data_IF_165198612264
#
_entry.id   IF_165198612264
#
_cell.length_a   1.000
_cell.length_b   1.000
_cell.length_c   1.000
_cell.angle_alpha   90.00
_cell.angle_beta   90.00
_cell.angle_gamma   90.00
#
_symmetry.space_group_name_H-M   'P 1'
#
loop_
_entity.id
_entity.type
_entity.pdbx_description
1 polymer ?
#
# COMPACT_ATOMS: atom_id res chain seq x y z
N UNK A 1 -23.12 5.22 -3.82
CA UNK A 1 -21.99 4.32 -3.35
C UNK A 1 -22.62 3.12 -3.36
N UNK A 2 -21.65 1.78 -3.77
CA UNK A 2 -21.93 0.41 -3.53
C UNK A 2 -21.66 -0.34 -2.29
N UNK A 3 -22.25 -0.75 -1.31
CA UNK A 3 -22.15 -1.14 -0.24
C UNK A 3 -21.66 -2.58 -0.23
N UNK A 4 -21.61 -3.18 -0.13
CA UNK A 4 -20.76 -4.64 0.32
C UNK A 4 -20.79 -5.29 1.64
N UNK A 5 -20.98 -6.64 1.79
CA UNK A 5 -20.56 -6.99 3.19
C UNK A 5 -19.21 -7.93 2.93
N UNK A 6 -18.42 -8.06 4.16
CA UNK A 6 -17.51 -8.97 3.75
C UNK A 6 -17.91 -10.65 4.21
N UNK A 7 -17.86 -11.20 3.74
CA UNK A 7 -18.49 -12.66 3.28
C UNK A 7 -17.23 -13.56 4.17
N UNK A 8 -16.17 -12.85 3.73
CA UNK A 8 -14.78 -14.10 4.67
C UNK A 8 -13.32 -13.06 4.63
N UNK A 9 -12.89 -13.42 5.37
CA UNK A 9 -11.22 -12.58 5.12
C UNK A 9 -10.20 -14.03 5.64
N UNK A 10 -9.39 -13.82 4.26
CA UNK A 10 -8.43 -14.59 4.13
C UNK A 10 -7.27 -14.31 5.01
N UNK A 11 -6.36 -14.14 6.23
CA UNK A 11 -5.10 -13.60 5.91
C UNK A 11 -4.16 -14.50 5.55
N UNK A 12 -3.18 -14.23 5.29
CA UNK A 12 -1.48 -14.89 5.16
C UNK A 12 -1.43 -15.45 5.97
N UNK A 13 -1.45 -16.72 6.03
CA UNK A 13 -0.66 -17.81 6.78
C UNK A 13 0.55 -17.58 8.04
N UNK A 14 1.45 -16.88 7.45
CA UNK A 14 2.44 -16.47 7.98
C UNK A 14 2.77 -15.18 9.14
N UNK A 15 1.67 -14.54 7.97
CA UNK A 15 1.74 -13.26 9.02
C UNK A 15 1.94 -13.16 10.47
N UNK A 16 3.26 -12.14 10.43
CA UNK A 16 3.22 -12.00 12.19
C UNK A 16 3.18 -10.29 12.35
N UNK A 17 2.31 -9.94 13.61
CA UNK A 17 2.17 -8.87 13.92
C UNK A 17 3.39 -7.94 14.75
N UNK A 18 4.26 -8.95 15.31
CA UNK A 18 5.83 -8.34 15.95
C UNK A 18 6.72 -7.90 14.75
N UNK A 19 6.64 -7.93 13.71
CA UNK A 19 7.70 -7.38 12.59
C UNK A 19 6.83 -6.96 11.14
N UNK A 20 5.07 -7.14 10.84
CA UNK A 20 4.56 -6.76 10.27
C UNK A 20 4.61 -7.57 8.68
N UNK A 21 5.47 -8.68 9.46
CA UNK A 21 6.09 -9.91 8.33
C UNK A 21 4.55 -10.61 7.37
N UNK A 22 4.81 -10.38 6.03
CA UNK A 22 3.58 -10.79 5.72
C UNK A 22 2.28 -10.48 5.54
N UNK A 23 2.28 -8.62 5.46
CA UNK A 23 1.08 -8.12 6.22
C UNK A 23 0.51 -7.91 4.51
N UNK A 24 -0.24 -9.03 4.24
CA UNK A 24 -1.50 -9.04 3.36
C UNK A 24 -2.58 -9.93 3.92
N UNK A 25 -3.87 -9.41 3.26
CA UNK A 25 -4.98 -9.76 3.22
C UNK A 25 -5.68 -10.19 1.76
N UNK A 26 -6.96 -11.44 1.74
CA UNK A 26 -7.90 -11.01 0.85
C UNK A 26 -9.12 -11.11 1.24
N UNK A 27 -10.08 -10.25 1.48
CA UNK A 27 -11.61 -10.09 1.43
C UNK A 27 -12.20 -10.66 0.66
N UNK A 28 -13.39 -11.55 0.74
CA UNK A 28 -14.14 -12.32 -0.34
C UNK A 28 -15.64 -11.60 0.50
N UNK A 29 -16.08 -10.52 -1.07
CA UNK A 29 -17.45 -9.61 -0.73
C UNK A 29 -18.47 -11.18 -0.62
N UNK A 30 -19.33 -10.37 0.04
CA UNK A 30 -20.69 -11.45 -0.34
C UNK A 30 -21.37 -11.70 -1.17
N UNK A 31 -21.63 -10.29 -2.72
CA UNK A 31 -21.60 -10.47 -3.32
C UNK A 31 -20.64 -9.68 -4.36
N UNK A 32 -20.81 -9.71 -5.94
CA UNK A 32 -19.82 -9.48 -6.64
C UNK A 32 -20.15 -8.02 -7.30
N UNK A 33 -19.31 -7.06 -7.25
CA UNK A 33 -19.17 -5.09 -7.42
C UNK A 33 -18.93 -5.46 -9.19
N UNK A 34 -19.92 -4.45 -9.50
CA UNK A 34 -20.15 -4.42 -11.14
C UNK A 34 -19.17 -3.56 -11.88
N UNK A 35 -18.45 -3.86 -12.60
CA UNK A 35 -17.79 -2.66 -13.19
C UNK A 35 -18.42 -1.88 -13.90
N UNK A 36 -17.74 -0.34 -13.67
CA UNK A 36 -18.49 0.70 -14.57
C UNK A 36 -17.04 1.88 -14.70
N UNK A 37 -17.43 3.10 -14.87
CA UNK A 37 -16.19 4.28 -15.16
C UNK A 37 -16.03 4.76 -14.02
N UNK A 38 -16.57 4.12 -12.51
CA UNK A 38 -15.59 4.42 -11.19
C UNK A 38 -15.22 2.96 -10.68
N UNK A 39 -15.78 1.79 -11.17
CA UNK A 39 -14.77 0.89 -10.35
C UNK A 39 -14.31 -0.02 -11.50
N UNK A 40 -13.33 -0.47 -11.48
CA UNK A 40 -12.74 -1.08 -12.43
C UNK A 40 -11.68 -2.28 -11.22
N UNK A 41 -10.87 -3.14 -12.04
CA UNK A 41 -10.23 -4.25 -11.64
C UNK A 41 -8.63 -3.57 -11.68
N UNK A 42 -7.77 -3.77 -10.25
CA UNK A 42 -6.70 -3.29 -10.83
C UNK A 42 -5.76 -4.58 -11.37
N UNK A 43 -5.03 -4.55 -12.25
CA UNK A 43 -4.12 -5.75 -12.82
C UNK A 43 -3.16 -6.23 -11.23
N UNK A 44 -3.07 -7.52 -11.65
CA UNK A 44 -1.90 -8.20 -10.70
C UNK A 44 -0.24 -7.76 -11.16
N UNK A 45 0.66 -8.15 -10.46
CA UNK A 45 1.62 -7.76 -11.39
C UNK A 45 2.20 -9.41 -11.66
N UNK A 46 3.00 -9.60 -12.67
CA UNK A 46 3.40 -10.98 -12.92
C UNK A 46 4.67 -11.44 -11.98
N UNK A 47 4.95 -12.40 -11.96
CA UNK A 47 5.81 -12.59 -11.00
C UNK A 47 7.58 -12.33 -11.66
N UNK A 48 7.37 -11.92 -13.01
CA UNK A 48 8.94 -12.02 -13.51
C UNK A 48 8.95 -10.79 -13.72
N UNK A 49 8.06 -9.56 -13.16
CA UNK A 49 8.02 -8.66 -13.23
C UNK A 49 9.27 -7.25 -12.59
N UNK A 50 10.55 -7.24 -13.03
CA UNK A 50 11.33 -6.28 -12.25
C UNK A 50 10.69 -4.95 -11.69
N UNK A 51 10.48 -4.92 -10.61
CA UNK A 51 9.68 -3.53 -9.70
C UNK A 51 10.88 -2.28 -10.02
N UNK A 52 12.30 -2.56 -10.02
CA UNK A 52 12.68 -1.55 -10.39
C UNK A 52 12.27 -0.61 -11.85
N UNK A 53 12.13 -1.57 -12.52
CA UNK A 53 11.51 -1.03 -14.02
C UNK A 53 10.12 -0.07 -13.79
N UNK A 54 9.50 -0.01 -12.58
CA UNK A 54 8.77 0.46 -12.48
C UNK A 54 8.89 2.29 -12.29
N UNK A 55 8.10 3.44 -13.21
CA UNK A 55 8.58 4.66 -12.65
C UNK A 55 7.30 5.61 -12.31
N UNK A 56 6.38 5.10 -12.61
CA UNK A 56 4.89 5.82 -12.49
C UNK A 56 3.96 4.82 -11.52
N UNK A 57 4.37 4.68 -9.72
CA UNK A 57 4.07 4.71 -9.01
C UNK A 57 2.91 5.68 -8.29
N UNK A 58 2.37 5.20 -7.88
CA UNK A 58 0.95 6.32 -7.09
C UNK A 58 0.41 5.48 -5.88
N UNK A 59 0.24 6.26 -4.95
CA UNK A 59 -0.32 6.01 -3.82
C UNK A 59 -1.70 6.87 -3.86
N UNK A 60 -3.29 6.55 -3.23
CA UNK A 60 -4.21 6.96 -3.02
C UNK A 60 -4.93 5.94 -1.26
N UNK A 61 -5.54 7.45 -0.97
CA UNK A 61 -6.21 7.54 0.16
C UNK A 61 -6.72 8.31 1.02
N UNK A 62 -7.71 7.56 2.02
CA UNK A 62 -8.31 9.00 2.63
C UNK A 62 -7.95 9.51 4.15
N UNK A 63 -6.07 9.00 4.37
CA UNK A 63 -5.97 9.30 5.61
C UNK A 63 -5.71 10.84 6.35
N UNK A 64 -4.96 11.35 6.47
CA UNK A 64 -4.98 12.42 7.03
C UNK A 64 -3.71 13.07 6.41
N UNK A 65 -3.87 14.27 5.82
CA UNK A 65 -3.04 15.11 4.95
C UNK A 65 -2.11 15.75 5.39
N UNK A 66 -1.98 16.09 7.10
CA UNK A 66 -1.03 16.77 7.64
C UNK A 66 -0.50 15.72 8.83
N UNK A 67 0.88 15.91 9.32
CA UNK A 67 1.30 15.03 10.15
C UNK A 67 0.64 15.77 11.20
N UNK A 68 0.48 14.57 12.24
CA UNK A 68 -1.04 14.58 13.68
C UNK A 68 -1.84 14.76 13.46
N UNK A 69 -2.49 15.34 12.21
CA UNK A 69 -4.19 15.38 11.98
C UNK A 69 -4.44 13.92 12.95
N UNK A 70 -5.36 14.47 13.51
CA UNK A 70 -6.21 12.97 13.80
C UNK A 70 -7.50 12.77 12.41
N UNK A 71 -7.73 13.62 11.94
CA UNK A 71 -8.75 14.47 10.86
C UNK A 71 -8.48 13.58 9.42
N UNK A 72 -9.16 12.55 8.89
CA UNK A 72 -8.86 11.88 7.58
C UNK A 72 -9.54 12.86 6.42
N UNK A 73 -9.47 12.96 5.14
CA UNK A 73 -9.47 13.46 4.10
C UNK A 73 -11.08 13.16 3.69
N UNK A 74 -12.02 13.51 3.76
CA UNK A 74 -12.84 14.00 3.23
C UNK A 74 -13.06 13.34 1.18
N UNK A 75 -12.02 13.69 0.63
CA UNK A 75 -11.89 13.39 -0.54
C UNK A 75 -10.69 12.91 -0.75
N UNK A 76 -11.01 11.98 -1.97
CA UNK A 76 -10.02 11.12 -1.81
C UNK A 76 -8.62 11.75 -2.62
N UNK A 77 -7.86 11.34 -1.77
CA UNK A 77 -6.03 11.63 -2.17
C UNK A 77 -5.09 11.01 -2.80
N UNK A 78 -4.51 11.35 -3.45
CA UNK A 78 -3.77 10.47 -4.57
C UNK A 78 -2.23 11.63 -4.46
N UNK A 79 -0.99 10.55 -4.58
CA UNK A 79 0.11 11.14 -4.48
C UNK A 79 1.12 10.53 -5.49
N UNK A 80 1.79 11.15 -6.33
CA UNK A 80 3.07 9.82 -6.91
C UNK A 80 4.12 10.28 -6.26
N UNK A 81 4.47 8.52 -6.37
CA UNK A 81 5.83 8.25 -5.28
C UNK A 81 7.06 7.53 -6.39
N UNK A 82 8.33 7.90 -5.87
CA UNK A 82 9.23 6.76 -6.52
C UNK A 82 9.59 5.70 -5.37
N UNK A 83 9.78 4.49 -6.53
CA UNK A 83 10.64 3.67 -5.79
C UNK A 83 11.77 3.32 -4.79
N UNK A 84 11.60 3.56 -4.10
CA UNK A 84 13.57 3.81 -3.44
C UNK A 84 14.13 2.48 -3.24
N UNK A 85 15.53 2.22 -3.57
CA UNK A 85 16.26 1.04 -3.61
C UNK A 85 16.02 0.04 -1.82
N UNK A 86 15.84 -0.59 -1.66
CA UNK A 86 15.31 -1.40 -0.27
C UNK A 86 16.78 -1.60 0.29
N UNK A 87 17.81 -1.74 -0.18
CA UNK A 87 19.90 -1.24 0.71
C UNK A 87 19.19 -0.13 1.10
N UNK A 88 18.96 0.68 0.36
CA UNK A 88 18.85 2.06 0.99
C UNK A 88 18.04 2.64 1.85
N UNK A 89 16.77 2.09 2.02
CA UNK A 89 15.80 2.39 2.58
C UNK A 89 15.64 1.25 4.23
N UNK A 90 16.95 0.12 4.33
CA UNK A 90 16.87 -1.04 5.21
C UNK A 90 18.73 -0.27 5.66
N UNK A 91 18.70 0.56 5.46
CA UNK A 91 20.14 1.02 5.97
C UNK A 91 19.96 1.30 7.36
N UNK A 92 21.11 1.60 7.98
CA UNK A 92 21.37 1.70 9.73
C UNK A 92 20.64 3.41 10.23
N UNK A 93 20.78 4.39 8.82
CA UNK A 93 20.18 5.67 9.09
C UNK A 93 18.68 5.82 8.42
N UNK A 94 17.48 4.75 8.34
CA UNK A 94 17.00 4.55 8.20
C UNK A 94 15.64 3.36 8.31
N UNK A 95 15.56 2.28 8.21
CA UNK A 95 14.60 1.52 8.88
C UNK A 95 15.80 0.10 9.45
N UNK A 96 17.27 0.47 9.65
CA UNK A 96 17.88 -0.58 9.97
C UNK A 96 17.57 -1.70 10.66
N UNK A 97 17.66 -2.28 9.39
CA UNK A 97 17.26 -4.04 9.32
C UNK A 97 15.54 -4.26 9.25
N UNK A 98 14.84 -3.53 9.02
CA UNK A 98 13.45 -3.75 9.79
C UNK A 98 12.54 -4.04 8.88
N UNK A 99 13.05 -3.66 7.45
CA UNK A 99 12.36 -4.07 6.12
C UNK A 99 12.51 -5.25 5.50
N UNK A 100 11.63 -6.39 5.29
CA UNK A 100 11.74 -7.31 5.12
C UNK A 100 12.24 -7.18 3.47
N UNK A 101 12.58 -8.46 3.00
CA UNK A 101 12.78 -8.79 1.45
C UNK A 101 11.64 -8.83 0.72
N UNK A 102 10.39 -8.99 0.99
CA UNK A 102 9.03 -8.77 0.25
C UNK A 102 8.42 -7.66 0.44
N UNK A 103 9.24 -6.85 1.47
CA UNK A 103 8.88 -5.22 1.34
C UNK A 103 9.11 -4.42 0.28
N UNK A 104 8.65 -3.29 -0.31
CA UNK A 104 9.37 -2.07 -1.05
C UNK A 104 9.13 -1.29 -0.23
N UNK A 105 10.02 -0.14 -0.71
CA UNK A 105 9.97 1.69 -0.32
C UNK A 105 9.47 2.22 -1.46
N UNK A 106 8.74 3.24 -0.97
CA UNK A 106 8.04 4.27 -1.91
C UNK A 106 8.06 5.59 -0.93
N UNK A 107 8.67 6.89 -1.75
CA UNK A 107 8.43 7.90 -1.47
C UNK A 107 9.54 9.45 -1.98
N UNK A 108 9.94 9.90 -0.98
CA UNK A 108 10.90 10.55 -1.59
C UNK A 108 12.01 11.29 0.10
N UNK A 109 13.29 10.99 -0.21
CA UNK A 109 14.63 10.89 1.04
C UNK A 109 13.96 12.18 1.64
N UNK A 110 13.32 13.65 1.14
CA UNK A 110 13.43 14.41 1.96
C UNK A 110 11.69 14.16 2.70
N UNK A 111 11.07 13.38 2.88
CA UNK A 111 10.28 12.92 3.42
C UNK A 111 8.94 14.56 3.60
N UNK A 112 8.42 14.45 2.40
CA UNK A 112 7.37 15.31 1.76
C UNK A 112 6.02 14.88 1.03
N UNK A 113 6.23 13.86 0.44
CA UNK A 113 4.91 13.35 0.16
C UNK A 113 4.92 11.84 0.68
N UNK A 114 3.79 11.38 1.61
CA UNK A 114 3.88 9.78 1.70
C UNK A 114 2.94 9.44 2.24
N UNK A 115 2.65 7.95 2.37
CA UNK A 115 0.95 7.59 3.14
C UNK A 115 1.05 8.57 4.71
N UNK A 116 -0.18 8.13 5.26
CA UNK A 116 -0.37 8.48 6.54
C UNK A 116 -1.92 7.83 7.32
N UNK A 117 -2.12 7.82 8.31
CA UNK A 117 -3.05 6.98 8.97
C UNK A 117 -4.07 8.04 9.11
#
# INVERSE_FOLDING_TARGET
AQVRNVKKVVIHRNYKRSDMSNDIALMQLDRPVLCSSYTQLACLAEPTLSVSELRNCWIAGWGATTARSLDSADRLQQAKVKLIDVQLCNSSDWYAGEVHPYNLCAGYPQGTIDSCK
#
